data_IF_036666964579
#
_entry.id   IF_036666964579
#
_cell.length_a   1.000
_cell.length_b   1.000
_cell.length_c   1.000
_cell.angle_alpha   90.00
_cell.angle_beta   90.00
_cell.angle_gamma   90.00
#
_symmetry.space_group_name_H-M   'P 1'
#
loop_
_entity.id
_entity.type
_entity.pdbx_description
1 polymer ?
#
# COMPACT_ATOMS: atom_id res chain seq x y z
N UNK A 1 35.92 -24.29 -24.71
CA UNK A 1 34.68 -24.80 -24.58
C UNK A 1 34.79 -25.36 -23.35
N UNK A 2 34.33 -24.89 -22.22
CA UNK A 2 34.70 -25.41 -20.75
C UNK A 2 33.16 -25.26 -20.06
N UNK A 3 32.86 -26.12 -19.52
CA UNK A 3 31.01 -26.14 -19.29
C UNK A 3 31.92 -25.46 -17.51
N UNK A 4 31.47 -24.28 -17.10
CA UNK A 4 31.38 -24.40 -15.77
C UNK A 4 29.52 -24.31 -15.54
N UNK A 5 29.83 -25.03 -14.48
CA UNK A 5 27.98 -25.63 -14.05
C UNK A 5 27.72 -24.53 -13.14
N UNK A 6 26.95 -23.69 -13.30
CA UNK A 6 26.54 -22.91 -11.70
C UNK A 6 25.51 -23.68 -11.22
N UNK A 7 25.29 -24.27 -10.33
CA UNK A 7 24.45 -24.80 -9.47
C UNK A 7 23.44 -23.60 -8.79
N UNK A 8 22.66 -23.12 -9.18
CA UNK A 8 21.27 -22.59 -8.73
C UNK A 8 20.67 -23.63 -7.35
N UNK A 9 20.84 -23.16 -6.23
CA UNK A 9 20.21 -24.04 -5.31
C UNK A 9 18.25 -23.80 -5.77
N UNK A 10 17.58 -25.05 -4.98
CA UNK A 10 16.41 -24.13 -5.33
C UNK A 10 15.97 -23.48 -4.24
N UNK A 11 15.06 -22.68 -4.94
CA UNK A 11 14.36 -21.99 -4.11
C UNK A 11 13.46 -21.44 -3.20
N UNK A 12 14.27 -21.54 -1.76
CA UNK A 12 13.20 -21.73 -0.76
C UNK A 12 11.68 -20.58 -0.67
N UNK A 13 10.65 -21.37 -0.81
CA UNK A 13 9.67 -20.35 -0.34
C UNK A 13 9.68 -19.30 0.18
N UNK A 14 8.72 -18.37 -0.02
CA UNK A 14 8.87 -16.93 0.74
C UNK A 14 8.36 -16.98 1.93
N UNK A 15 9.13 -17.35 2.89
CA UNK A 15 8.49 -17.15 4.39
C UNK A 15 7.92 -15.95 4.49
N UNK A 16 6.59 -15.92 5.29
CA UNK A 16 5.87 -14.53 5.59
C UNK A 16 6.61 -14.19 6.86
N UNK A 17 7.18 -13.01 6.32
CA UNK A 17 8.22 -12.54 7.16
C UNK A 17 7.75 -11.83 8.76
N UNK A 18 8.15 -12.85 9.52
CA UNK A 18 7.51 -12.50 10.89
C UNK A 18 8.05 -11.26 11.84
N UNK A 19 7.67 -10.23 12.01
CA UNK A 19 6.85 -8.69 12.31
C UNK A 19 8.21 -8.82 13.00
N UNK A 20 8.52 -9.48 14.14
CA UNK A 20 9.55 -9.20 15.43
C UNK A 20 11.13 -9.34 14.27
N UNK A 21 10.96 -10.22 13.59
CA UNK A 21 12.21 -10.71 12.95
C UNK A 21 12.58 -9.34 11.81
N UNK A 22 11.49 -8.58 11.28
CA UNK A 22 12.28 -7.37 10.56
C UNK A 22 12.38 -6.33 11.11
N UNK A 23 12.22 -6.10 12.33
CA UNK A 23 12.40 -4.98 13.39
C UNK A 23 14.14 -5.43 13.89
N UNK A 24 14.59 -6.79 14.45
CA UNK A 24 15.79 -7.14 14.57
C UNK A 24 16.68 -7.29 13.21
N UNK A 25 15.77 -7.70 12.06
CA UNK A 25 16.76 -7.04 10.79
C UNK A 25 17.21 -5.75 10.81
N UNK A 26 15.90 -5.16 10.41
CA UNK A 26 16.20 -3.68 10.20
C UNK A 26 17.10 -2.89 10.54
N UNK A 27 16.98 -3.13 12.56
CA UNK A 27 18.08 -3.06 13.59
C UNK A 27 19.65 -3.17 13.09
N UNK A 28 19.74 -4.17 12.68
CA UNK A 28 21.06 -5.04 11.98
C UNK A 28 21.44 -3.73 11.14
N UNK A 29 20.58 -3.58 9.87
CA UNK A 29 20.94 -2.63 8.45
C UNK A 29 21.15 -1.26 9.11
N UNK A 30 20.75 -1.18 10.04
CA UNK A 30 20.84 0.60 10.50
C UNK A 30 22.04 0.69 11.53
N UNK A 31 23.17 0.46 11.22
CA UNK A 31 24.39 0.72 11.65
C UNK A 31 24.86 2.13 11.63
N UNK A 32 24.79 2.88 13.11
CA UNK A 32 24.79 4.49 13.11
C UNK A 32 26.07 4.65 12.66
N UNK A 33 27.42 3.98 11.77
CA UNK A 33 28.26 5.06 11.60
C UNK A 33 28.49 5.29 10.22
N UNK A 34 27.41 5.03 9.20
CA UNK A 34 27.21 6.11 7.48
C UNK A 34 26.52 7.16 8.03
N UNK A 35 25.51 7.11 8.71
CA UNK A 35 24.59 8.24 8.63
C UNK A 35 24.86 9.64 8.58
N UNK A 36 24.56 11.01 7.56
CA UNK A 36 25.15 11.91 7.79
C UNK A 36 24.04 12.47 8.54
N UNK A 37 24.25 13.97 9.05
CA UNK A 37 23.74 14.72 10.49
C UNK A 37 22.08 15.13 9.69
N UNK A 38 22.28 15.20 8.14
CA UNK A 38 20.99 15.61 7.05
C UNK A 38 20.21 14.65 7.04
N UNK A 39 20.69 12.88 6.88
CA UNK A 39 19.19 11.97 6.86
C UNK A 39 18.90 11.17 7.60
N UNK A 40 19.55 11.23 9.12
CA UNK A 40 19.55 11.25 9.89
C UNK A 40 18.22 12.03 11.00
N UNK A 41 17.98 13.03 9.93
CA UNK A 41 17.04 14.29 10.78
C UNK A 41 15.35 14.00 9.45
N UNK A 42 16.03 13.14 8.25
CA UNK A 42 14.74 12.64 7.52
C UNK A 42 14.28 11.71 7.99
N UNK A 43 15.59 10.59 8.16
CA UNK A 43 15.02 9.21 9.02
C UNK A 43 14.01 9.12 10.28
N UNK A 44 14.39 10.34 11.31
CA UNK A 44 13.66 10.43 12.38
C UNK A 44 12.46 11.20 11.85
N UNK A 45 12.35 11.89 11.03
CA UNK A 45 10.67 12.39 10.80
C UNK A 45 9.79 11.54 9.97
N UNK A 46 10.05 10.23 9.42
CA UNK A 46 9.73 8.88 9.17
C UNK A 46 9.47 8.34 10.05
N UNK A 47 10.08 7.87 10.88
CA UNK A 47 10.21 6.97 12.12
C UNK A 47 8.59 7.65 12.90
N UNK A 48 8.97 9.07 13.25
CA UNK A 48 7.96 10.39 14.05
C UNK A 48 6.49 9.97 13.38
N UNK A 49 6.37 9.80 12.23
CA UNK A 49 5.39 9.46 11.62
C UNK A 49 4.96 8.31 11.83
N UNK A 50 5.21 6.81 11.47
CA UNK A 50 4.91 6.16 12.03
C UNK A 50 4.12 5.44 13.12
N UNK A 51 5.05 6.63 14.51
CA UNK A 51 4.65 5.37 15.93
C UNK A 51 3.47 6.54 15.96
N UNK A 52 2.96 7.62 15.25
CA UNK A 52 1.66 7.91 15.58
C UNK A 52 0.28 7.37 15.36
N UNK A 53 0.43 7.18 14.18
CA UNK A 53 -0.36 5.96 12.85
C UNK A 53 -0.88 4.94 14.00
N UNK A 54 0.31 3.75 14.55
CA UNK A 54 -0.02 2.80 15.00
C UNK A 54 -0.24 2.80 16.38
N UNK A 55 -0.09 4.01 17.30
CA UNK A 55 -1.07 4.41 18.72
C UNK A 55 -2.15 4.80 18.28
N UNK A 56 -2.59 5.33 17.47
CA UNK A 56 -4.30 5.52 17.62
C UNK A 56 -4.82 4.57 16.85
N UNK A 57 -4.21 3.48 16.39
CA UNK A 57 -4.99 1.79 15.79
C UNK A 57 -4.86 0.82 17.48
N UNK A 58 -4.42 0.90 17.80
CA UNK A 58 -3.55 0.08 19.03
C UNK A 58 -4.58 0.77 20.66
N UNK A 59 -5.24 1.72 20.91
CA UNK A 59 -6.18 2.25 21.06
C UNK A 59 -7.35 2.22 21.06
N UNK A 60 -8.00 1.34 19.99
CA UNK A 60 -9.46 0.96 19.78
C UNK A 60 -9.70 -0.20 19.48
N UNK A 61 -8.29 -1.09 19.36
CA UNK A 61 -8.65 -2.46 19.45
C UNK A 61 -8.79 -2.68 20.97
N UNK A 62 -8.27 -2.36 22.02
CA UNK A 62 -8.59 -3.07 23.50
C UNK A 62 -9.91 -3.00 23.80
N UNK A 63 -10.67 -2.84 22.96
CA UNK A 63 -12.36 -2.90 24.06
C UNK A 63 -13.42 -3.40 23.05
N UNK A 64 -12.87 -4.57 22.39
CA UNK A 64 -13.67 -5.44 21.65
C UNK A 64 -13.71 -7.02 21.54
N UNK A 65 -14.25 -8.20 22.29
CA UNK A 65 -13.93 -9.41 22.00
C UNK A 65 -15.29 -10.34 21.63
N UNK A 66 -16.77 -9.77 22.71
CA UNK A 66 -17.56 -10.34 22.21
C UNK A 66 -18.69 -10.18 21.96
N UNK A 67 -19.03 -8.86 21.88
CA UNK A 67 -20.58 -8.43 20.98
C UNK A 67 -20.26 -7.91 20.02
N UNK A 68 -18.77 -7.86 19.18
CA UNK A 68 -18.42 -7.93 17.85
C UNK A 68 -18.33 -8.87 17.28
N UNK A 69 -17.94 -10.32 17.77
CA UNK A 69 -17.39 -11.52 16.94
C UNK A 69 -19.24 -11.70 16.52
N UNK A 70 -20.47 -11.75 18.06
CA UNK A 70 -21.66 -11.72 17.60
C UNK A 70 -22.23 -11.22 16.58
N UNK A 71 -22.11 -9.83 16.72
CA UNK A 71 -22.33 -9.18 15.91
C UNK A 71 -22.15 -8.96 13.92
N UNK A 72 -20.77 -9.89 13.50
CA UNK A 72 -20.13 -9.82 12.76
C UNK A 72 -21.15 -11.59 11.97
N UNK A 73 -20.99 -12.26 12.98
CA UNK A 73 -21.99 -13.51 12.32
C UNK A 73 -22.88 -13.27 12.02
N UNK A 74 -23.81 -12.57 12.96
CA UNK A 74 -25.27 -12.43 12.45
C UNK A 74 -25.56 -11.45 11.21
N UNK A 75 -24.40 -10.70 11.25
CA UNK A 75 -24.84 -9.57 9.92
C UNK A 75 -24.09 -10.71 8.56
N UNK A 76 -23.46 -11.53 9.05
CA UNK A 76 -22.74 -12.31 7.55
C UNK A 76 -23.79 -13.21 7.63
N UNK A 77 -24.48 -13.96 8.49
CA UNK A 77 -25.87 -15.08 8.11
C UNK A 77 -26.89 -14.22 7.58
N UNK A 78 -27.16 -13.01 7.89
CA UNK A 78 -28.50 -12.30 7.58
C UNK A 78 -28.41 -11.53 6.08
N UNK A 79 -27.55 -11.34 5.38
CA UNK A 79 -26.99 -11.36 4.09
C UNK A 79 -26.86 -12.55 3.21
N UNK A 80 -27.01 -13.84 3.31
CA UNK A 80 -26.68 -14.64 2.73
C UNK A 80 -27.90 -15.23 1.82
N UNK A 81 -27.83 -15.53 0.95
CA UNK A 81 -28.90 -15.87 -0.20
C UNK A 81 -29.51 -16.97 0.44
N UNK A 82 -28.79 -18.30 1.02
CA UNK A 82 -29.02 -19.26 1.74
C UNK A 82 -30.10 -19.00 2.54
N UNK A 83 -30.13 -17.93 3.54
CA UNK A 83 -30.59 -17.56 4.04
C UNK A 83 -31.84 -17.53 4.19
N UNK A 84 -31.88 -16.07 3.17
CA UNK A 84 -33.34 -15.91 2.67
C UNK A 84 -34.81 -16.53 2.18
N UNK A 85 -33.60 -17.68 1.18
CA UNK A 85 -34.63 -18.88 0.68
C UNK A 85 -34.89 -19.76 1.69
N UNK A 86 -34.09 -20.43 2.87
CA UNK A 86 -34.83 -21.30 4.01
C UNK A 86 -35.37 -20.04 4.60
N UNK A 87 -35.57 -19.11 4.68
CA UNK A 87 -36.66 -18.19 5.66
C UNK A 87 -37.77 -17.89 4.62
N UNK A 88 -37.69 -17.68 3.76
CA UNK A 88 -38.83 -17.20 3.01
C UNK A 88 -39.90 -19.14 2.27
N UNK A 89 -38.88 -19.83 2.54
CA UNK A 89 -39.15 -21.35 2.80
C UNK A 89 -39.87 -21.98 4.11
N UNK A 90 -39.31 -21.11 5.28
CA UNK A 90 -40.35 -20.99 6.58
C UNK A 90 -41.61 -20.51 6.05
N UNK A 91 -41.48 -19.07 6.15
CA UNK A 91 -42.89 -18.52 5.98
C UNK A 91 -43.79 -19.08 5.23
N UNK A 92 -43.49 -19.86 4.22
CA UNK A 92 -44.27 -20.15 3.19
C UNK A 92 -45.18 -21.58 4.00
N UNK A 93 -43.76 -22.42 4.82
CA UNK A 93 -44.37 -23.43 5.15
C UNK A 93 -45.17 -23.42 6.54
N UNK A 94 -45.15 -22.28 7.09
CA UNK A 94 -45.74 -21.97 8.19
C UNK A 94 -46.92 -21.82 7.95
N UNK A 95 -47.10 -20.65 6.68
CA UNK A 95 -48.63 -20.08 6.58
C UNK A 95 -49.33 -20.99 6.03
N UNK A 96 -48.81 -22.17 4.82
CA UNK A 96 -49.66 -23.17 4.47
C UNK A 96 -50.24 -24.20 5.35
N UNK A 97 -49.39 -24.09 6.65
CA UNK A 97 -49.55 -25.01 7.83
C UNK A 97 -50.88 -24.98 9.08
N UNK A 98 -50.96 -23.47 8.54
CA UNK A 98 -51.93 -22.58 9.27
C UNK A 98 -52.97 -22.07 8.39
N UNK A 99 -52.84 -22.09 7.67
CA UNK A 99 -53.96 -22.13 6.76
C UNK A 99 -54.74 -23.64 6.18
N UNK A 100 -53.96 -25.35 6.13
CA UNK A 100 -54.54 -26.29 5.94
C UNK A 100 -55.25 -26.93 6.88
N UNK A 101 -54.85 -26.06 8.71
CA UNK A 101 -55.15 -26.08 10.09
C UNK A 101 -57.00 -25.31 10.15
N UNK A 102 -57.84 -26.61 9.59
CA UNK A 102 -59.28 -26.19 9.64
C UNK A 102 -60.36 -25.55 10.91
N UNK A 103 -59.00 -25.74 12.19
CA UNK A 103 -60.23 -25.62 13.67
C UNK A 103 -59.02 -25.57 14.79
N UNK A 104 -57.91 -25.60 14.69
CA UNK A 104 -57.18 -25.38 15.74
C UNK A 104 -55.55 -25.16 15.20
N UNK A 105 -55.65 -24.11 14.36
CA UNK A 105 -54.48 -22.74 13.81
C UNK A 105 -54.22 -22.18 14.71
N UNK A 106 -53.02 -22.62 15.52
CA UNK A 106 -52.35 -21.81 16.30
C UNK A 106 -52.56 -20.26 15.96
N UNK A 107 -52.06 -19.99 14.76
CA UNK A 107 -52.40 -18.56 14.35
C UNK A 107 -53.25 -18.40 12.96
N UNK A 108 -54.29 -18.40 13.18
CA UNK A 108 -55.31 -18.13 12.49
C UNK A 108 -55.17 -16.46 11.43
N UNK A 109 -56.14 -16.58 10.26
CA UNK A 109 -55.51 -15.43 9.61
C UNK A 109 -56.20 -14.10 10.04
N UNK A 110 -55.89 -13.07 10.44
CA UNK A 110 -54.80 -12.11 10.13
C UNK A 110 -53.16 -12.42 10.22
N UNK A 111 -52.88 -13.98 10.78
CA UNK A 111 -51.40 -14.00 11.65
C UNK A 111 -50.52 -12.97 12.46
N UNK A 112 -51.27 -12.97 13.27
CA UNK A 112 -50.78 -12.17 14.17
C UNK A 112 -49.42 -12.45 14.99
N UNK A 113 -49.22 -13.60 15.02
CA UNK A 113 -48.02 -13.78 15.86
C UNK A 113 -46.83 -13.54 14.79
N UNK A 114 -46.80 -13.78 13.69
CA UNK A 114 -46.25 -14.24 12.27
C UNK A 114 -45.96 -12.63 12.21
N UNK A 115 -46.93 -11.63 12.04
CA UNK A 115 -46.71 -10.29 12.26
C UNK A 115 -46.16 -9.72 13.22
N UNK A 116 -46.16 -10.40 14.44
CA UNK A 116 -45.24 -9.14 15.65
C UNK A 116 -43.89 -9.59 15.41
N UNK A 117 -43.73 -11.17 15.33
CA UNK A 117 -42.33 -11.68 15.35
C UNK A 117 -41.36 -11.42 14.48
N UNK A 118 -42.20 -10.78 13.13
CA UNK A 118 -41.34 -10.16 11.92
C UNK A 118 -41.34 -9.10 12.08
N UNK A 119 -42.14 -8.06 12.64
CA UNK A 119 -41.59 -6.70 13.30
C UNK A 119 -40.90 -6.36 14.00
N UNK A 120 -40.77 -7.69 15.06
CA UNK A 120 -39.41 -7.35 16.59
C UNK A 120 -38.25 -7.80 15.20
N UNK A 121 -38.09 -8.71 14.87
CA UNK A 121 -36.76 -9.16 13.89
C UNK A 121 -36.61 -8.00 12.66
N UNK A 122 -37.57 -6.97 12.55
CA UNK A 122 -37.30 -5.95 11.58
C UNK A 122 -36.71 -4.95 12.16
N UNK A 123 -37.07 -4.58 13.46
CA UNK A 123 -36.84 -3.60 14.28
C UNK A 123 -35.27 -3.79 14.51
N UNK A 124 -34.64 -4.79 14.79
CA UNK A 124 -33.16 -5.21 15.53
C UNK A 124 -32.63 -5.01 13.99
N UNK A 125 -32.66 -5.35 12.78
CA UNK A 125 -31.99 -5.31 11.72
C UNK A 125 -31.12 -3.89 11.22
N UNK A 126 -32.00 -2.56 11.60
CA UNK A 126 -31.44 -1.72 11.29
C UNK A 126 -30.43 -1.28 12.04
N UNK A 127 -30.25 -1.36 13.57
CA UNK A 127 -28.90 -0.91 14.38
C UNK A 127 -28.04 -2.09 13.99
N UNK A 128 -28.28 -3.54 13.73
CA UNK A 128 -26.82 -4.59 13.30
C UNK A 128 -26.65 -4.29 11.67
N UNK A 129 -27.43 -3.96 11.10
CA UNK A 129 -26.64 -3.30 9.92
C UNK A 129 -25.80 -2.12 9.96
N UNK A 130 -26.40 -0.87 11.11
CA UNK A 130 -25.48 0.40 11.10
C UNK A 130 -24.44 0.19 11.73
N UNK A 131 -24.26 -1.06 12.87
CA UNK A 131 -23.17 -1.74 13.46
C UNK A 131 -22.35 -2.01 12.59
N UNK A 132 -22.80 -3.44 11.50
CA UNK A 132 -21.71 -3.76 9.99
C UNK A 132 -21.22 -2.46 9.59
N UNK A 133 -22.09 -1.74 9.04
CA UNK A 133 -21.64 -0.77 7.96
C UNK A 133 -20.46 -0.02 8.97
N UNK A 134 -20.42 0.54 10.24
CA UNK A 134 -19.61 1.17 11.31
C UNK A 134 -18.47 0.60 11.65
N UNK A 135 -18.31 -0.89 11.18
CA UNK A 135 -17.05 -1.22 11.20
C UNK A 135 -16.61 -1.63 10.15
N UNK A 136 -17.10 -1.81 9.05
CA UNK A 136 -16.53 -1.81 7.64
C UNK A 136 -16.12 -0.32 7.04
N UNK A 137 -16.77 0.96 7.58
CA UNK A 137 -16.15 2.27 7.48
C UNK A 137 -14.55 2.45 8.25
N UNK A 138 -14.81 1.81 9.44
CA UNK A 138 -13.43 1.85 10.11
C UNK A 138 -12.46 0.81 9.65
N UNK A 139 -12.50 -0.24 9.12
CA UNK A 139 -11.70 -0.96 8.54
C UNK A 139 -11.32 -0.18 6.85
N UNK A 140 -12.25 0.47 6.67
CA UNK A 140 -12.10 1.12 4.82
C UNK A 140 -11.48 2.30 5.24
N UNK A 141 -11.19 3.17 6.56
CA UNK A 141 -10.65 4.17 6.90
C UNK A 141 -9.08 3.92 7.12
N UNK A 142 -8.86 2.69 7.61
CA UNK A 142 -7.28 2.36 7.64
C UNK A 142 -6.96 1.86 6.81
N UNK A 143 -7.39 1.22 5.83
CA UNK A 143 -6.61 0.92 4.70
C UNK A 143 -6.22 2.26 3.65
N UNK A 144 -7.30 3.00 3.55
CA UNK A 144 -6.85 4.41 2.92
C UNK A 144 -6.15 5.31 3.77
N UNK A 145 -5.56 5.24 5.01
CA UNK A 145 -4.97 5.69 5.93
C UNK A 145 -3.28 5.46 5.46
N UNK A 146 -3.44 4.03 5.42
CA UNK A 146 -2.00 2.65 5.10
C UNK A 146 -1.44 2.81 3.51
N UNK A 147 -2.50 3.05 2.80
CA UNK A 147 -2.40 3.16 1.29
C UNK A 147 -1.99 4.51 1.15
N UNK A 148 -2.42 5.82 1.61
CA UNK A 148 -1.86 7.20 1.35
C UNK A 148 -0.31 7.46 2.23
N UNK A 149 0.11 6.45 2.72
CA UNK A 149 1.46 6.37 3.20
C UNK A 149 1.97 5.76 2.63
N UNK A 150 2.12 4.98 1.66
CA UNK A 150 2.48 3.66 0.81
C UNK A 150 2.68 4.66 -0.25
N UNK A 151 1.83 4.89 -0.66
CA UNK A 151 1.97 6.05 -2.19
C UNK A 151 2.71 7.29 -1.66
N UNK A 152 2.68 7.81 -0.31
CA UNK A 152 3.80 9.34 -0.18
C UNK A 152 5.09 8.53 0.34
N UNK A 153 5.54 7.58 0.78
CA UNK A 153 6.64 6.55 0.60
C UNK A 153 7.06 6.45 -0.92
N UNK A 154 6.24 6.28 -2.12
CA UNK A 154 6.65 5.87 -3.24
C UNK A 154 6.78 7.23 -4.10
N UNK A 155 6.51 8.45 -3.78
CA UNK A 155 6.81 9.67 -3.87
C UNK A 155 7.70 10.39 -3.71
N UNK A 156 8.24 9.97 -2.43
CA UNK A 156 9.99 10.65 -1.61
C UNK A 156 10.56 9.81 -2.41
N UNK A 157 10.50 8.15 -2.33
CA UNK A 157 11.45 7.61 -3.32
C UNK A 157 11.78 7.82 -4.67
N UNK A 158 10.88 8.10 -5.85
CA UNK A 158 10.69 8.72 -7.11
C UNK A 158 11.08 9.71 -6.95
N UNK A 159 11.01 11.22 -5.81
CA UNK A 159 11.70 12.45 -5.82
C UNK A 159 13.70 12.27 -5.94
N UNK A 160 14.20 10.86 -4.93
CA UNK A 160 15.36 10.68 -4.66
C UNK A 160 16.08 10.01 -5.57
N UNK A 161 14.80 9.82 -6.17
CA UNK A 161 15.71 8.78 -7.23
C UNK A 161 16.26 9.70 -8.59
N UNK A 162 15.22 10.84 -8.50
CA UNK A 162 15.24 11.88 -9.95
C UNK A 162 16.58 12.73 -9.74
N UNK A 163 16.46 12.99 -8.16
CA UNK A 163 17.62 13.86 -7.82
C UNK A 163 19.43 13.11 -7.89
N UNK A 164 18.98 11.88 -7.87
CA UNK A 164 20.19 11.16 -8.23
C UNK A 164 20.79 11.12 -9.81
N UNK A 165 19.29 11.03 -10.79
CA UNK A 165 19.49 10.67 -12.04
C UNK A 165 19.98 12.10 -12.48
N UNK A 166 19.56 12.93 -11.63
CA UNK A 166 20.14 14.74 -12.66
C UNK A 166 21.52 14.82 -11.67
N UNK A 167 21.73 14.30 -11.09
CA UNK A 167 23.26 14.57 -10.64
C UNK A 167 24.10 13.28 -11.43
N UNK A 168 23.91 12.37 -11.60
CA UNK A 168 24.82 11.86 -12.72
C UNK A 168 24.93 12.32 -13.74
N UNK A 169 23.27 13.04 -14.46
CA UNK A 169 23.32 13.38 -15.39
C UNK A 169 24.55 14.93 -15.87
N UNK A 170 23.84 15.79 -14.78
CA UNK A 170 24.99 17.13 -15.08
C UNK A 170 26.36 16.90 -14.57
N UNK A 171 26.91 15.67 -14.06
CA UNK A 171 28.25 15.13 -13.58
C UNK A 171 28.81 14.62 -15.61
N UNK A 172 28.16 13.65 -16.30
CA UNK A 172 28.71 13.13 -17.48
C UNK A 172 28.64 14.41 -18.27
N UNK A 173 27.48 15.43 -18.07
CA UNK A 173 27.51 16.45 -18.95
C UNK A 173 28.46 17.48 -19.30
N UNK A 174 29.18 17.57 -17.56
CA UNK A 174 30.11 18.40 -17.22
C UNK A 174 31.55 17.72 -17.69
N UNK A 175 31.63 16.49 -17.59
CA UNK A 175 32.71 15.21 -18.39
C UNK A 175 32.54 15.84 -20.15
N UNK A 176 31.84 15.87 -20.84
CA UNK A 176 31.74 15.82 -21.90
C UNK A 176 31.98 17.46 -22.26
N UNK A 177 31.90 18.07 -22.02
CA UNK A 177 31.73 19.99 -21.86
C UNK A 177 33.52 19.97 -21.53
N UNK A 178 34.06 19.26 -20.35
CA UNK A 178 35.35 19.53 -20.32
C UNK A 178 36.41 18.87 -21.33
N UNK A 179 36.20 17.86 -21.99
CA UNK A 179 36.68 17.08 -23.15
C UNK A 179 36.95 17.94 -24.25
N UNK A 180 35.28 18.72 -24.95
CA UNK A 180 35.40 19.85 -25.56
C UNK A 180 35.95 20.68 -25.54
N UNK A 181 36.15 21.30 -24.57
CA UNK A 181 37.21 22.65 -24.04
C UNK A 181 38.88 21.97 -24.43
N UNK A 182 38.89 20.86 -24.10
CA UNK A 182 40.51 20.41 -24.12
C UNK A 182 40.72 20.24 -25.56
N UNK A 183 39.51 19.58 -26.60
CA UNK A 183 39.43 19.34 -27.95
C UNK A 183 40.06 20.87 -28.49
N UNK A 184 39.48 22.22 -28.24
CA UNK A 184 39.25 23.00 -28.70
C UNK A 184 40.92 23.41 -28.32
N UNK A 185 40.83 23.77 -27.18
CA UNK A 185 42.48 24.26 -27.10
C UNK A 185 43.99 23.66 -27.82
N UNK A 186 43.62 22.23 -27.98
CA UNK A 186 44.59 21.52 -29.09
C UNK A 186 44.70 22.15 -30.12
N UNK A 187 43.31 22.20 -30.98
CA UNK A 187 43.16 22.87 -32.33
C UNK A 187 43.47 24.36 -32.20
N UNK A 188 43.12 24.93 -31.42
CA UNK A 188 43.70 26.58 -31.32
C UNK A 188 45.10 26.28 -31.12
N UNK A 189 45.98 25.47 -30.10
CA UNK A 189 47.26 25.60 -30.56
C UNK A 189 47.82 25.00 -31.85
N UNK A 190 47.82 23.92 -32.12
CA UNK A 190 47.89 23.54 -33.98
C UNK A 190 47.34 24.54 -34.90
N UNK A 191 46.83 25.47 -35.00
CA UNK A 191 46.05 26.80 -35.63
C UNK A 191 47.65 27.48 -35.56
N UNK A 192 47.67 27.99 -34.33
CA UNK A 192 48.99 28.88 -34.29
C UNK A 192 49.86 28.37 -34.47
N UNK A 193 50.44 27.16 -34.24
CA UNK A 193 51.67 26.54 -34.88
C UNK A 193 51.58 26.64 -36.15
N UNK A 194 50.78 26.22 -36.93
CA UNK A 194 51.03 26.32 -38.27
C UNK A 194 50.77 27.45 -38.98
N UNK A 195 50.01 28.76 -37.96
CA UNK A 195 50.50 30.13 -38.23
C UNK A 195 51.69 30.67 -38.47
N UNK A 196 52.30 30.06 -37.40
CA UNK A 196 54.26 30.66 -37.63
C UNK A 196 54.75 30.01 -38.17
N UNK A 197 54.77 28.60 -38.34
CA UNK A 197 55.55 27.91 -39.38
C UNK A 197 55.16 28.21 -40.97
N UNK A 198 54.35 29.26 -41.17
CA UNK A 198 53.66 29.99 -42.68
C UNK A 198 55.20 30.61 -43.07
N UNK A 199 55.73 29.96 -44.14
CA UNK A 199 57.00 31.00 -44.76
C UNK A 199 57.23 32.49 -45.01
N UNK A 200 57.61 33.06 -44.13
CA UNK A 200 57.78 35.08 -44.47
C UNK A 200 58.59 34.98 -46.23
N UNK A 201 58.08 34.06 -46.69
CA UNK A 201 58.44 34.72 -48.67
C UNK A 201 57.24 35.61 -48.77
N UNK A 202 57.29 36.57 -48.61
CA UNK A 202 57.06 37.65 -49.97
C UNK A 202 56.41 38.64 -49.43
N UNK A 203 57.76 39.56 -48.95
CA UNK A 203 58.14 40.70 -49.08
C UNK A 203 58.69 41.36 -50.10
N UNK A 204 58.18 42.09 -51.27
CA UNK A 204 58.98 42.01 -52.32
C UNK A 204 59.89 43.50 -52.23
N UNK A 205 61.84 43.39 -51.95
CA UNK A 205 62.56 44.33 -51.61
C UNK A 205 62.46 45.19 -52.79
N UNK A 206 62.26 46.31 -52.60
CA UNK A 206 63.20 47.23 -53.47
C UNK A 206 61.89 48.04 -55.20
#
# INVERSE_FOLDING_TARGET
MTQDDCDIPPGGTPETPDPGKIEATAAHYLEPEKIGPRERNVIRRLLSRRTVATDMNRRFDSRRDIGDRLADEVARFGGSWTFILCFTGFLTLWTLGNTLARGEAPDPYPFIFLNLILSMIAAFQAPIIMMSQNRQAEKDRLNASHDYEVNLKSEIEIMALHEKLDRMRNEELRAIVSKQEEQITLLGDLLRQALHNLPQEASPKS
#
